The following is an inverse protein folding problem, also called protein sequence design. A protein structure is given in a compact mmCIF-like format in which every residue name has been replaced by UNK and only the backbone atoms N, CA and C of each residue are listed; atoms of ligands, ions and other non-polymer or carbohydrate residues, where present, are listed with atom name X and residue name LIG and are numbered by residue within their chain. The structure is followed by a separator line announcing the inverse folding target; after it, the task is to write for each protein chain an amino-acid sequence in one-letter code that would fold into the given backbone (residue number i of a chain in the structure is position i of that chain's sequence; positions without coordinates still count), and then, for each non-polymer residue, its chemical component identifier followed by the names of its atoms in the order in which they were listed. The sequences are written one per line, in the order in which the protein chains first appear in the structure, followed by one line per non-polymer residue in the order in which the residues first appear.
data_IF_313518662642
#
_entry.id   IF_313518662642
#
_cell.length_a   1.000
_cell.length_b   1.000
_cell.length_c   1.000
_cell.angle_alpha   90.00
_cell.angle_beta   90.00
_cell.angle_gamma   90.00
#
_symmetry.space_group_name_H-M   'P 1'
#
loop_
_entity.id
_entity.type
_entity.pdbx_description
1 polymer ?
#
# COMPACT_ATOMS: atom_id res chain seq x y z
N UNK A 1 -10.95 -54.56 29.08
CA UNK A 1 -10.23 -54.11 28.10
C UNK A 1 -10.62 -53.38 27.07
N UNK A 2 -10.88 -51.92 27.67
CA UNK A 2 -12.03 -51.25 26.43
C UNK A 2 -10.97 -50.65 25.51
N UNK A 3 -10.58 -51.01 24.14
CA UNK A 3 -10.16 -50.51 23.43
C UNK A 3 -10.53 -49.55 22.54
N UNK A 4 -10.34 -48.52 22.93
CA UNK A 4 -10.63 -46.94 22.00
C UNK A 4 -9.58 -47.19 20.64
N UNK A 5 -10.51 -47.47 19.93
CA UNK A 5 -10.10 -47.34 18.54
C UNK A 5 -10.02 -45.92 18.23
N UNK A 6 -8.85 -45.32 17.57
CA UNK A 6 -8.80 -44.07 17.34
C UNK A 6 -9.96 -43.76 16.13
N UNK A 7 -10.69 -43.05 16.11
CA UNK A 7 -11.73 -42.68 15.45
C UNK A 7 -11.23 -42.25 14.32
N UNK A 8 -10.80 -42.62 13.11
CA UNK A 8 -9.90 -41.49 11.99
C UNK A 8 -11.04 -40.45 11.70
N UNK A 9 -12.24 -40.72 11.71
CA UNK A 9 -13.25 -39.01 11.10
C UNK A 9 -13.06 -38.56 12.88
N UNK A 10 -12.32 -38.32 13.94
CA UNK A 10 -12.02 -37.40 14.71
C UNK A 10 -10.84 -36.79 14.02
N UNK A 11 -10.04 -37.44 13.61
CA UNK A 11 -9.01 -36.69 13.02
C UNK A 11 -8.93 -35.91 11.78
N UNK A 12 -9.94 -36.30 10.82
CA UNK A 12 -9.85 -35.57 9.62
C UNK A 12 -10.69 -34.12 9.75
N UNK A 13 -11.92 -34.36 11.07
CA UNK A 13 -12.81 -33.41 11.55
C UNK A 13 -11.83 -32.00 12.21
N UNK A 14 -10.75 -32.57 12.52
CA UNK A 14 -9.59 -31.98 13.76
C UNK A 14 -8.91 -30.89 12.40
N UNK A 15 -8.61 -31.55 11.56
CA UNK A 15 -7.58 -31.47 10.52
C UNK A 15 -8.35 -30.52 9.76
N UNK A 16 -9.92 -30.40 9.32
CA UNK A 16 -10.61 -29.93 8.71
C UNK A 16 -10.94 -28.15 9.73
N UNK A 17 -10.84 -28.39 10.92
CA UNK A 17 -11.14 -27.20 11.92
C UNK A 17 -10.09 -26.80 11.73
N UNK A 18 -8.48 -27.21 11.90
CA UNK A 18 -7.32 -26.42 11.88
C UNK A 18 -7.24 -25.87 11.02
N UNK A 19 -7.26 -26.24 9.28
CA UNK A 19 -7.19 -25.68 8.15
C UNK A 19 -8.37 -24.68 7.72
N UNK A 20 -9.53 -24.60 9.06
CA UNK A 20 -10.05 -23.38 8.83
C UNK A 20 -10.32 -22.80 9.51
N UNK A 21 -9.30 -22.82 10.82
CA UNK A 21 -8.97 -22.02 11.92
C UNK A 21 -7.42 -21.55 11.23
N UNK A 22 -7.33 -21.42 10.50
CA UNK A 22 -6.27 -20.50 9.55
C UNK A 22 -6.41 -19.22 9.72
N UNK A 23 -5.51 -18.62 10.90
CA UNK A 23 -5.69 -17.60 11.92
C UNK A 23 -5.01 -16.71 10.37
N UNK A 24 -5.91 -15.45 10.27
CA UNK A 24 -5.72 -14.65 9.56
C UNK A 24 -4.67 -14.15 10.37
N UNK A 25 -3.62 -14.46 10.45
CA UNK A 25 -1.72 -13.56 11.29
C UNK A 25 -2.19 -12.78 9.65
N UNK A 26 -2.80 -11.57 9.71
CA UNK A 26 -2.75 -10.10 9.40
C UNK A 26 -2.05 -10.09 10.95
N UNK A 27 -0.65 -10.60 10.91
CA UNK A 27 0.72 -9.99 10.50
C UNK A 27 0.75 -8.99 9.69
N UNK A 28 0.36 -7.94 9.22
CA UNK A 28 0.45 -6.44 9.21
C UNK A 28 1.23 -6.16 9.91
N UNK A 29 2.94 -6.33 9.65
CA UNK A 29 3.88 -5.54 10.44
C UNK A 29 3.68 -4.44 10.62
N UNK A 30 3.44 -3.99 11.85
CA UNK A 30 3.22 -2.78 12.55
C UNK A 30 4.51 -2.69 12.13
N UNK A 31 4.71 -2.03 11.05
CA UNK A 31 6.20 -1.04 10.69
C UNK A 31 5.67 0.00 11.43
N UNK A 32 6.74 0.24 12.60
CA UNK A 32 6.31 1.69 13.68
C UNK A 32 6.45 2.30 12.39
N UNK A 33 5.06 3.00 12.16
CA UNK A 33 4.50 4.66 11.11
C UNK A 33 6.00 5.04 12.16
N UNK A 34 7.02 5.40 11.08
CA UNK A 34 8.10 6.76 11.39
C UNK A 34 6.91 7.91 11.94
N UNK A 35 7.01 8.76 13.13
CA UNK A 35 6.14 9.90 13.35
C UNK A 35 6.09 10.38 12.37
N UNK A 36 5.11 11.06 11.45
CA UNK A 36 4.82 11.90 10.18
C UNK A 36 4.69 13.05 10.51
N UNK A 37 5.82 13.36 10.83
CA UNK A 37 5.61 14.77 11.16
C UNK A 37 5.47 15.64 9.73
N UNK A 38 3.93 16.46 9.67
CA UNK A 38 3.17 16.83 8.35
C UNK A 38 4.31 18.06 7.73
N UNK A 39 5.38 18.38 8.23
CA UNK A 39 6.56 18.85 7.72
C UNK A 39 6.97 18.33 6.67
N UNK A 40 7.18 16.87 6.78
CA UNK A 40 8.40 16.11 5.81
C UNK A 40 7.20 16.03 4.26
N UNK A 41 8.39 16.53 3.46
CA UNK A 41 7.24 15.95 1.87
C UNK A 41 7.09 14.30 1.93
N UNK A 42 6.13 13.66 1.33
CA UNK A 42 5.87 12.39 1.57
C UNK A 42 4.75 12.16 -0.02
N UNK A 43 4.55 10.48 -0.32
CA UNK A 43 3.51 10.00 -1.05
C UNK A 43 3.04 9.87 -0.17
N UNK A 44 1.45 9.87 -0.28
CA UNK A 44 0.50 8.66 0.76
C UNK A 44 -0.91 8.05 -0.24
N UNK A 45 -1.32 7.17 -0.17
CA UNK A 45 -2.28 6.32 -0.98
C UNK A 45 -3.75 6.95 0.55
N UNK A 46 -4.64 7.72 -0.85
CA UNK A 46 -5.88 8.17 0.44
C UNK A 46 -7.10 8.17 -0.99
N UNK A 47 -8.17 7.25 -0.57
CA UNK A 47 -9.16 7.20 -0.93
C UNK A 47 -9.02 6.28 -2.63
N UNK A 48 -7.99 5.41 -2.85
CA UNK A 48 -7.42 5.53 -4.11
C UNK A 48 -7.04 6.04 -4.95
N UNK A 49 -6.25 7.67 -4.07
CA UNK A 49 -5.68 8.16 -4.94
C UNK A 49 -4.20 8.43 -4.43
N UNK A 50 -3.40 9.09 -5.22
CA UNK A 50 -2.02 8.83 -4.93
C UNK A 50 -1.91 10.02 -4.54
N UNK A 51 -1.70 10.89 -3.28
CA UNK A 51 -1.12 12.26 -2.99
C UNK A 51 0.14 12.64 -2.54
N UNK A 52 0.42 13.79 -2.87
CA UNK A 52 1.59 14.32 -3.01
C UNK A 52 1.55 15.30 -1.55
N UNK A 53 2.34 15.74 -0.66
CA UNK A 53 2.15 16.18 0.30
C UNK A 53 3.22 17.28 0.54
N UNK A 54 3.95 18.25 0.27
CA UNK A 54 5.18 19.10 0.43
C UNK A 54 5.31 18.94 1.83
N UNK A 55 4.08 19.56 2.75
CA UNK A 55 4.66 20.21 3.70
C UNK A 55 4.67 21.66 4.06
N UNK A 56 4.71 22.29 5.45
CA UNK A 56 4.17 23.62 5.41
C UNK A 56 5.73 23.94 4.92
N UNK A 57 5.29 25.38 3.91
CA UNK A 57 6.72 25.93 3.28
C UNK A 57 7.96 25.14 2.45
N UNK A 58 7.53 23.79 1.82
CA UNK A 58 8.01 23.31 1.12
C UNK A 58 7.15 23.25 -0.53
N UNK A 59 7.95 22.70 -1.57
CA UNK A 59 7.32 22.40 -2.84
C UNK A 59 7.61 21.19 -3.25
N UNK A 60 6.37 20.97 -4.32
CA UNK A 60 6.46 19.74 -4.94
C UNK A 60 7.68 20.04 -6.41
N UNK A 61 8.88 19.52 -6.53
CA UNK A 61 9.83 19.73 -7.95
C UNK A 61 9.41 18.56 -8.93
N UNK A 62 9.26 19.16 -9.99
CA UNK A 62 9.61 17.84 -11.18
C UNK A 62 10.41 18.01 -12.10
N UNK A 63 11.76 17.59 -12.05
CA UNK A 63 12.99 18.24 -12.92
C UNK A 63 13.27 17.14 -14.01
N UNK A 64 13.46 17.28 -15.40
CA UNK A 64 13.49 16.81 -16.21
C UNK A 64 14.51 17.22 -16.72
N UNK A 65 15.47 15.92 -17.94
CA UNK A 65 16.89 16.34 -18.81
C UNK A 65 16.37 16.95 -19.99
N UNK A 66 17.44 17.37 -21.08
CA UNK A 66 17.03 18.07 -21.65
C UNK A 66 16.05 18.18 -22.71
N UNK A 67 15.48 16.25 -22.96
CA UNK A 67 14.32 15.48 -23.52
C UNK A 67 13.62 14.98 -22.77
N UNK A 68 13.73 15.46 -21.14
CA UNK A 68 12.67 14.63 -20.58
C UNK A 68 11.64 15.15 -20.72
N UNK A 69 10.29 14.90 -20.49
CA UNK A 69 8.96 15.88 -20.42
C UNK A 69 8.08 15.55 -19.17
N UNK A 70 7.72 16.38 -18.68
CA UNK A 70 6.04 15.58 -17.64
C UNK A 70 5.22 16.26 -18.08
N UNK A 71 4.33 14.85 -17.96
CA UNK A 71 3.15 14.41 -18.46
C UNK A 71 2.09 14.48 -17.34
N UNK A 72 0.48 15.41 -17.75
CA UNK A 72 -0.28 15.40 -17.17
C UNK A 72 -1.34 15.01 -17.95
N UNK A 73 -1.97 13.54 -17.61
CA UNK A 73 -2.65 12.42 -18.63
C UNK A 73 -2.04 12.54 -19.44
N UNK A 74 -2.08 12.47 -20.85
CA UNK A 74 -1.64 12.33 -22.38
C UNK A 74 -0.60 14.15 -22.55
N UNK A 75 -0.84 15.14 -21.92
CA UNK A 75 -0.36 16.23 -22.26
C UNK A 75 0.95 16.14 -21.57
N UNK A 76 1.75 17.25 -22.42
CA UNK A 76 2.83 17.42 -22.26
C UNK A 76 2.82 18.90 -21.27
N UNK A 77 3.67 19.03 -20.22
CA UNK A 77 2.66 20.19 -19.12
C UNK A 77 3.82 21.66 -19.85
N UNK A 78 4.73 21.60 -20.55
CA UNK A 78 5.37 22.56 -21.19
C UNK A 78 4.93 22.78 -22.64
N UNK A 79 4.26 21.98 -23.19
CA UNK A 79 3.62 21.91 -24.42
C UNK A 79 1.84 23.04 -24.31
N UNK A 80 1.21 22.94 -22.63
CA UNK A 80 -0.20 23.53 -22.14
C UNK A 80 0.51 24.81 -21.57
N UNK A 81 1.75 25.56 -20.96
CA UNK A 81 1.90 26.49 -20.82
C UNK A 81 2.14 27.66 -21.97
N UNK A 82 2.74 27.11 -23.35
CA UNK A 82 2.49 27.80 -24.29
C UNK A 82 1.33 28.01 -24.91
N UNK A 83 0.02 27.46 -25.04
CA UNK A 83 -1.50 28.21 -25.22
C UNK A 83 -1.96 29.22 -24.50
N UNK A 84 -1.29 29.56 -23.04
CA UNK A 84 -1.70 30.24 -22.11
C UNK A 84 -1.27 31.78 -22.38
N UNK A 85 -0.22 32.02 -23.47
CA UNK A 85 0.72 33.04 -23.16
C UNK A 85 0.47 33.78 -24.92
#
# INVERSE_FOLDING_TARGET
MLQAAPFPGLLVLLLLLAGLSRESNHYEKKRQKRNVYDEQPRLSSEQGNLVFHAGSSKNIEFRTGPLGKIKLNEEDLAEMFSQVM
#
